data_IF_408161257765
#
_entry.id   IF_408161257765
#
_cell.length_a   1.000
_cell.length_b   1.000
_cell.length_c   1.000
_cell.angle_alpha   90.00
_cell.angle_beta   90.00
_cell.angle_gamma   90.00
#
_symmetry.space_group_name_H-M   'P 1'
#
loop_
_entity.id
_entity.type
_entity.pdbx_description
1 polymer ?
#
# COMPACT_ATOMS: atom_id res chain seq x y z
N UNK A 1 1.22 -0.09 -41.59
CA UNK A 1 0.61 -0.27 -40.91
C UNK A 1 2.04 -0.04 -39.66
N UNK A 2 1.22 0.93 -39.10
CA UNK A 2 1.53 1.87 -37.69
C UNK A 2 1.84 0.59 -36.77
N UNK A 3 3.07 0.53 -36.14
CA UNK A 3 3.04 0.12 -34.83
C UNK A 3 2.32 0.76 -33.88
N UNK A 4 1.25 -0.01 -33.44
CA UNK A 4 0.61 0.73 -32.31
C UNK A 4 1.89 0.81 -30.79
N UNK A 5 1.96 1.62 -30.54
CA UNK A 5 3.40 2.60 -28.85
C UNK A 5 2.29 1.27 -27.98
N UNK A 6 2.85 0.17 -27.71
CA UNK A 6 2.01 -0.44 -26.47
C UNK A 6 2.43 -0.37 -25.38
N UNK A 7 3.37 0.47 -25.26
CA UNK A 7 3.55 1.66 -23.90
C UNK A 7 2.59 2.29 -23.19
N UNK A 8 1.99 2.68 -24.42
CA UNK A 8 0.83 3.84 -23.91
C UNK A 8 -0.64 3.28 -23.17
N UNK A 9 -0.80 1.88 -23.45
CA UNK A 9 -2.13 0.89 -22.95
C UNK A 9 -1.79 0.55 -21.63
N UNK A 10 -0.61 0.99 -20.72
CA UNK A 10 -0.06 0.30 -19.44
C UNK A 10 0.51 1.54 -18.76
N UNK A 11 0.31 2.67 -19.02
CA UNK A 11 1.10 3.74 -17.84
C UNK A 11 -0.01 3.90 -16.97
N UNK A 12 0.28 3.02 -15.87
CA UNK A 12 0.16 3.31 -14.38
C UNK A 12 0.59 3.57 -13.23
N UNK A 13 1.83 4.39 -13.65
CA UNK A 13 2.91 4.31 -13.27
C UNK A 13 3.14 4.90 -11.42
N UNK A 14 1.77 4.71 -11.40
CA UNK A 14 1.96 5.18 -9.50
C UNK A 14 0.64 4.97 -8.49
N UNK A 15 -0.27 4.06 -9.20
CA UNK A 15 -1.13 3.44 -8.59
C UNK A 15 -1.68 1.98 -8.94
N UNK A 16 -1.58 0.83 -7.97
CA UNK A 16 -1.86 -0.44 -8.46
C UNK A 16 -3.04 -0.58 -7.43
N UNK A 17 -4.48 -0.88 -7.70
CA UNK A 17 -5.28 -1.48 -7.47
C UNK A 17 -5.56 -2.93 -6.81
N UNK A 18 -5.91 -3.58 -5.62
CA UNK A 18 -5.88 -4.67 -5.18
C UNK A 18 -7.00 -4.97 -5.18
N UNK A 19 -7.68 -6.17 -4.97
CA UNK A 19 -8.77 -7.17 -4.27
C UNK A 19 -8.33 -7.99 -3.47
N UNK A 20 -9.36 -8.07 -2.19
CA UNK A 20 -9.12 -9.23 -1.87
C UNK A 20 -7.64 -8.53 -0.75
N UNK A 21 -7.69 -7.90 0.27
CA UNK A 21 -6.69 -7.49 0.95
C UNK A 21 -6.96 -8.32 2.32
N UNK A 22 -5.78 -8.13 2.69
CA UNK A 22 -5.70 -9.06 4.08
C UNK A 22 -4.63 -8.34 5.30
N UNK A 23 -5.06 -7.74 6.00
CA UNK A 23 -4.16 -7.41 7.01
C UNK A 23 -3.59 -8.00 8.26
N UNK A 24 -2.60 -8.19 8.36
CA UNK A 24 -2.27 -9.10 9.71
C UNK A 24 -1.33 -8.09 10.12
N UNK A 25 -0.94 -8.99 11.65
CA UNK A 25 0.03 -8.29 12.51
C UNK A 25 1.12 -9.01 12.43
N UNK A 26 2.04 -8.81 12.82
CA UNK A 26 3.93 -9.13 13.03
C UNK A 26 4.01 -10.75 12.95
N UNK A 27 2.71 -11.50 14.02
CA UNK A 27 2.79 -12.64 13.92
C UNK A 27 1.85 -13.48 13.31
N UNK A 28 1.72 -12.91 12.31
CA UNK A 28 0.32 -14.00 11.17
C UNK A 28 -0.54 -13.61 11.40
N UNK A 29 -1.59 -13.29 12.29
CA UNK A 29 -2.79 -12.70 12.59
C UNK A 29 -3.65 -12.11 12.14
N UNK A 30 -4.95 -12.57 11.53
CA UNK A 30 -5.70 -11.46 10.56
C UNK A 30 -5.92 -10.29 11.21
N UNK A 31 -6.24 -9.18 11.15
CA UNK A 31 -6.63 -8.13 11.55
C UNK A 31 -7.77 -7.34 11.15
N UNK A 32 -7.98 -7.03 9.82
CA UNK A 32 -8.60 -7.24 8.92
C UNK A 32 -8.93 -7.75 7.88
N UNK A 33 -10.33 -7.68 7.31
CA UNK A 33 -10.45 -7.91 5.64
C UNK A 33 -10.54 -6.42 4.62
N UNK A 34 -10.09 -6.58 4.17
CA UNK A 34 -9.77 -5.21 2.82
C UNK A 34 -10.65 -5.69 1.29
N UNK A 35 -11.77 -4.83 1.28
CA UNK A 35 -12.75 -5.35 -0.30
C UNK A 35 -11.58 -4.51 -1.44
N UNK A 36 -11.40 -3.58 -1.35
CA UNK A 36 -10.22 -3.02 -2.04
C UNK A 36 -9.27 -1.53 -1.96
N UNK A 37 -8.19 -2.37 -2.71
CA UNK A 37 -7.30 -1.19 -2.08
C UNK A 37 -6.40 -1.01 -2.74
N UNK A 38 -5.95 0.65 -2.96
CA UNK A 38 -5.02 1.09 -3.33
C UNK A 38 -3.68 1.30 -3.23
N UNK A 39 -1.92 1.40 -4.03
CA UNK A 39 -1.14 1.09 -3.64
C UNK A 39 -0.26 2.12 -4.39
N UNK A 40 0.39 3.68 -3.58
CA UNK A 40 0.78 4.43 -4.49
C UNK A 40 2.06 4.64 -4.18
N UNK A 41 3.18 4.67 -5.16
CA UNK A 41 4.65 4.89 -4.76
C UNK A 41 4.73 6.66 -5.71
N UNK A 42 5.34 6.70 -4.36
CA UNK A 42 5.57 8.57 -4.69
C UNK A 42 7.18 8.23 -4.78
N UNK A 43 7.57 8.64 -5.93
CA UNK A 43 9.30 9.08 -6.07
C UNK A 43 9.83 10.73 -6.42
N UNK A 44 10.81 10.74 -5.72
CA UNK A 44 11.34 12.39 -5.63
C UNK A 44 12.34 12.31 -6.08
N UNK A 45 13.04 13.27 -7.23
CA UNK A 45 14.03 13.24 -7.79
C UNK A 45 14.62 14.67 -7.35
N UNK A 46 15.97 14.88 -6.58
CA UNK A 46 16.47 15.99 -6.81
C UNK A 46 17.25 16.69 -8.38
N UNK A 47 16.61 17.91 -8.39
CA UNK A 47 17.26 18.25 -9.66
C UNK A 47 19.06 18.57 -9.12
N UNK A 48 20.18 18.24 -10.10
CA UNK A 48 21.67 18.62 -9.91
C UNK A 48 22.25 19.13 -10.78
N UNK A 49 22.55 20.33 -11.24
CA UNK A 49 23.24 21.12 -12.38
C UNK A 49 24.92 21.52 -12.11
N UNK A 50 25.40 20.06 -12.51
CA UNK A 50 27.01 20.31 -13.14
C UNK A 50 27.88 21.33 -13.05
N UNK A 51 28.63 22.30 -12.11
CA UNK A 51 29.52 23.39 -12.72
C UNK A 51 29.65 22.92 -14.14
N UNK A 52 29.27 24.29 -15.22
CA UNK A 52 30.17 24.18 -16.16
C UNK A 52 29.16 23.70 -17.63
N UNK A 53 28.09 23.08 -17.38
CA UNK A 53 27.23 22.27 -18.43
C UNK A 53 26.35 22.88 -18.05
N UNK A 54 25.14 23.40 -18.93
CA UNK A 54 23.56 23.72 -19.49
C UNK A 54 22.60 22.73 -18.61
N UNK A 55 22.90 21.58 -18.93
CA UNK A 55 21.97 20.28 -18.62
C UNK A 55 22.09 20.05 -16.77
N UNK A 56 20.02 19.93 -16.56
CA UNK A 56 19.64 19.77 -15.72
C UNK A 56 19.86 17.88 -15.74
N UNK A 57 20.47 17.36 -14.52
CA UNK A 57 19.77 15.87 -13.81
C UNK A 57 19.33 16.02 -12.94
N UNK A 58 18.29 14.77 -12.82
CA UNK A 58 17.72 13.87 -11.88
C UNK A 58 18.22 13.30 -10.98
N UNK A 59 18.49 13.36 -9.91
CA UNK A 59 19.16 11.94 -8.82
C UNK A 59 17.61 11.39 -8.16
N UNK A 60 18.06 10.32 -8.15
CA UNK A 60 16.87 9.71 -7.50
C UNK A 60 17.43 10.22 -5.70
N UNK A 61 16.41 10.65 -4.97
CA UNK A 61 16.30 11.23 -3.33
C UNK A 61 15.25 10.19 -2.50
N UNK A 62 14.25 9.95 -2.58
CA UNK A 62 13.33 9.15 -1.48
C UNK A 62 12.19 8.39 -2.58
N UNK A 63 11.71 7.41 -2.41
CA UNK A 63 10.68 6.65 -2.93
C UNK A 63 10.17 5.99 -1.49
N UNK A 64 8.68 6.05 -1.21
CA UNK A 64 7.79 6.24 -0.13
C UNK A 64 6.65 5.33 -0.71
N UNK A 65 6.14 4.60 -0.35
CA UNK A 65 4.92 4.08 -0.74
C UNK A 65 3.69 4.13 0.08
N UNK A 66 2.66 4.67 -0.03
CA UNK A 66 1.52 4.74 0.29
C UNK A 66 0.16 3.83 0.21
N UNK A 67 -0.52 3.10 1.24
CA UNK A 67 -1.42 1.93 0.83
C UNK A 67 -2.83 3.00 1.18
N UNK A 68 -4.45 3.12 0.94
CA UNK A 68 -5.30 3.72 0.98
C UNK A 68 -6.15 2.31 0.51
N UNK A 69 -7.79 2.40 1.76
CA UNK A 69 -8.53 1.78 1.32
C UNK A 69 -9.27 1.95 2.01
N UNK A 70 -11.01 1.82 1.59
CA UNK A 70 -11.68 2.65 2.28
C UNK A 70 -13.25 1.33 2.56
N UNK A 71 -13.14 0.16 2.25
CA UNK A 71 -13.90 -0.59 2.80
C UNK A 71 -13.33 -1.79 3.33
N UNK A 72 -13.12 -1.63 4.82
CA UNK A 72 -12.62 -3.34 5.58
C UNK A 72 -13.26 -3.53 6.83
N UNK A 73 -13.26 -4.81 6.88
CA UNK A 73 -13.75 -5.55 7.84
C UNK A 73 -13.08 -5.54 9.03
N UNK A 74 -13.03 -5.60 10.46
CA UNK A 74 -12.15 -5.58 11.37
C UNK A 74 -12.16 -7.22 11.91
N UNK A 75 -11.78 -7.89 11.78
CA UNK A 75 -11.85 -9.38 12.09
C UNK A 75 -11.12 -9.49 13.47
N UNK A 76 -10.32 -8.41 14.01
CA UNK A 76 -9.93 -9.08 15.55
C UNK A 76 -9.61 -7.65 16.54
N UNK A 77 -9.79 -7.60 17.40
CA UNK A 77 -9.65 -6.56 18.68
C UNK A 77 -8.52 -6.05 18.82
N UNK A 78 -7.33 -6.93 18.18
CA UNK A 78 -5.98 -6.90 18.35
C UNK A 78 -5.53 -5.55 17.47
N UNK A 79 -6.67 -5.08 16.75
CA UNK A 79 -6.67 -3.98 15.42
C UNK A 79 -6.56 -2.47 15.78
N UNK A 80 -7.87 -2.54 17.08
CA UNK A 80 -7.88 -1.01 17.64
C UNK A 80 -6.90 -1.05 19.16
N UNK A 81 -6.44 -2.46 19.63
CA UNK A 81 -5.54 -2.38 20.87
C UNK A 81 -4.18 -1.97 20.23
N UNK A 82 -3.66 -2.46 19.30
CA UNK A 82 -2.32 -1.68 18.58
C UNK A 82 -2.60 -0.64 18.15
N UNK A 83 -3.16 0.25 17.78
CA UNK A 83 -3.68 1.96 17.46
C UNK A 83 -3.55 2.57 18.75
N UNK A 84 -3.98 2.04 19.97
CA UNK A 84 -4.32 2.37 21.72
C UNK A 84 -2.91 2.12 22.01
N UNK A 85 -1.77 1.24 21.75
CA UNK A 85 -0.82 1.27 22.01
C UNK A 85 0.16 2.19 21.44
N UNK A 86 -0.08 2.25 20.04
CA UNK A 86 0.70 3.18 19.62
C UNK A 86 1.07 4.64 19.91
N UNK A 87 -0.36 4.96 20.34
CA UNK A 87 -0.77 6.41 21.08
C UNK A 87 -0.04 6.05 22.13
N UNK A 88 0.11 5.12 23.40
CA UNK A 88 0.35 5.21 24.62
C UNK A 88 1.89 4.87 24.73
N UNK A 89 2.21 3.93 23.69
CA UNK A 89 4.04 3.73 23.96
C UNK A 89 4.83 4.91 22.73
N UNK A 90 3.94 5.10 21.50
CA UNK A 90 4.79 5.85 20.48
C UNK A 90 5.34 4.76 19.44
N UNK A 91 5.49 3.34 19.98
CA UNK A 91 5.86 2.43 18.89
C UNK A 91 4.41 1.77 18.06
N UNK A 92 5.51 1.90 16.63
CA UNK A 92 4.40 1.95 15.55
C UNK A 92 4.24 0.03 15.48
N UNK A 93 3.24 -0.07 15.38
CA UNK A 93 2.81 -1.15 14.67
C UNK A 93 3.03 -2.29 13.67
N UNK A 94 3.46 -3.68 14.04
CA UNK A 94 3.89 -4.37 12.83
C UNK A 94 3.08 -4.83 12.17
N UNK A 95 2.37 -4.24 11.20
CA UNK A 95 1.15 -4.36 10.21
C UNK A 95 1.90 -4.90 8.71
N UNK A 96 1.57 -5.74 8.30
CA UNK A 96 1.44 -6.51 6.89
C UNK A 96 -0.03 -6.54 6.19
N UNK A 97 0.20 -5.84 4.71
CA UNK A 97 -1.18 -5.94 3.93
C UNK A 97 -0.58 -7.26 3.05
N UNK A 98 -1.26 -8.15 2.69
CA UNK A 98 -1.32 -8.77 1.26
C UNK A 98 -2.73 -8.58 0.75
N UNK A 99 -2.42 -8.65 -0.53
CA UNK A 99 -3.78 -8.54 -1.03
C UNK A 99 -3.19 -8.84 -2.54
N UNK A 100 -4.61 -9.33 -3.63
CA UNK A 100 -4.25 -9.42 -5.29
C UNK A 100 -4.28 -8.40 -6.06
N UNK A 101 -3.49 -8.45 -6.93
CA UNK A 101 -3.54 -7.36 -8.07
C UNK A 101 -4.03 -8.06 -9.64
N UNK A 102 -4.87 -7.95 -9.67
CA UNK A 102 -6.00 -8.13 -10.91
C UNK A 102 -4.96 -7.64 -12.11
N UNK A 103 -4.32 -8.20 -12.94
CA UNK A 103 -4.18 -7.39 -14.50
C UNK A 103 -5.35 -7.66 -15.24
N UNK A 104 -5.24 -6.59 -15.99
CA UNK A 104 -6.15 -6.33 -17.90
C UNK A 104 -6.59 -7.63 -17.94
N UNK A 105 -5.87 -8.45 -18.42
CA UNK A 105 -5.71 -9.77 -18.89
C UNK A 105 -5.90 -11.18 -18.22
N UNK A 106 -6.76 -10.58 -16.59
CA UNK A 106 -6.97 -11.56 -15.78
C UNK A 106 -5.51 -12.27 -15.06
N UNK A 107 -4.65 -12.11 -15.38
CA UNK A 107 -3.42 -12.60 -14.58
C UNK A 107 -3.77 -12.02 -12.87
N UNK A 108 -3.68 -12.64 -12.10
CA UNK A 108 -3.49 -12.37 -10.82
C UNK A 108 -1.69 -12.46 -9.99
N UNK A 109 -1.96 -11.52 -9.60
CA UNK A 109 -0.56 -11.47 -8.66
C UNK A 109 -0.36 -10.92 -7.28
N UNK A 110 -0.33 -11.93 -6.47
CA UNK A 110 -0.20 -11.21 -4.88
C UNK A 110 0.82 -10.68 -4.56
N UNK A 111 0.14 -9.56 -4.17
CA UNK A 111 1.96 -8.23 -3.57
C UNK A 111 1.95 -8.58 -2.20
N UNK A 112 2.28 -8.79 -0.91
CA UNK A 112 2.93 -8.20 0.14
C UNK A 112 3.49 -6.85 0.50
N UNK A 113 3.21 -6.08 1.05
CA UNK A 113 3.80 -4.70 1.89
C UNK A 113 3.76 -4.91 3.38
N UNK A 114 5.03 -5.34 3.12
CA UNK A 114 5.93 -5.24 4.74
C UNK A 114 5.62 -3.97 5.31
N UNK A 115 5.58 -4.04 6.71
CA UNK A 115 6.34 -2.85 7.51
C UNK A 115 4.64 -1.54 7.95
N UNK A 116 3.80 -2.33 6.98
CA UNK A 116 2.88 -0.92 6.96
C UNK A 116 2.21 -0.06 8.88
N UNK A 117 2.50 1.19 8.40
CA UNK A 117 2.34 2.66 9.11
C UNK A 117 0.94 2.97 9.34
N UNK A 118 0.14 2.89 10.25
CA UNK A 118 -0.87 3.73 10.20
C UNK A 118 -0.66 5.79 9.98
N UNK A 119 -1.52 6.09 8.67
CA UNK A 119 -1.13 7.67 8.62
C UNK A 119 -2.11 8.12 8.11
N UNK A 120 -2.34 9.43 8.55
CA UNK A 120 -3.35 10.47 8.35
C UNK A 120 -4.56 10.52 9.62
N UNK A 121 -5.56 10.69 9.15
CA UNK A 121 -6.60 10.45 10.03
C UNK A 121 -7.16 9.14 10.40
N UNK A 122 -7.25 8.65 11.53
CA UNK A 122 -7.56 7.41 12.11
C UNK A 122 -8.81 7.65 13.14
N UNK A 123 -10.26 6.39 12.76
CA UNK A 123 -11.49 7.25 13.58
C UNK A 123 -10.93 5.80 14.81
N UNK A 124 -10.89 6.17 16.40
CA UNK A 124 -10.79 5.55 17.10
C UNK A 124 -11.93 5.40 17.66
N UNK A 125 -13.40 5.90 17.59
CA UNK A 125 -14.59 5.43 18.00
C UNK A 125 -15.29 5.12 16.65
N UNK A 126 -16.39 4.07 16.51
CA UNK A 126 -17.00 3.76 15.37
C UNK A 126 -16.61 2.12 14.52
N UNK A 127 -15.78 1.66 15.06
CA UNK A 127 -14.79 0.76 14.73
C UNK A 127 -15.41 -0.51 15.70
N UNK A 128 -16.35 -1.46 14.85
CA UNK A 128 -16.86 -2.38 16.33
C UNK A 128 -15.93 -4.00 15.29
N UNK A 129 -15.62 -5.06 16.11
CA UNK A 129 -15.11 -6.57 15.93
C UNK A 129 -16.28 -7.11 15.09
N UNK A 130 -16.14 -7.43 13.76
CA UNK A 130 -17.29 -7.79 13.07
C UNK A 130 -18.21 -6.53 12.24
N UNK A 131 -17.51 -5.53 12.21
CA UNK A 131 -18.45 -3.90 11.69
C UNK A 131 -17.39 -4.18 10.07
N UNK A 132 -18.99 -3.71 9.01
CA UNK A 132 -17.87 -3.17 7.59
C UNK A 132 -17.88 -1.63 8.35
N UNK A 133 -16.51 -1.28 8.33
CA UNK A 133 -15.99 0.23 8.24
C UNK A 133 -15.66 0.62 6.73
N UNK A 134 -16.53 1.59 6.39
CA UNK A 134 -16.72 2.13 4.84
C UNK A 134 -15.84 3.60 5.24
N UNK A 135 -14.78 4.01 5.56
CA UNK A 135 -13.56 5.06 5.90
C UNK A 135 -12.69 4.46 5.40
N UNK A 136 -12.26 5.53 4.50
CA UNK A 136 -10.77 6.24 4.46
C UNK A 136 -9.87 5.66 5.33
N UNK A 137 -9.14 4.33 4.94
CA UNK A 137 -7.52 4.12 5.70
C UNK A 137 -6.60 4.54 5.04
N UNK A 138 -5.36 4.82 5.35
CA UNK A 138 -4.09 5.07 4.90
C UNK A 138 -2.84 4.54 5.70
N UNK A 139 -1.95 4.03 4.98
CA UNK A 139 -0.97 3.25 5.54
C UNK A 139 0.25 4.05 5.10
N UNK A 140 1.02 3.75 5.50
CA UNK A 140 2.42 4.27 4.94
C UNK A 140 3.35 2.57 4.80
N UNK A 141 4.14 2.45 3.61
CA UNK A 141 4.84 1.30 3.96
C UNK A 141 6.16 1.94 4.32
N UNK A 142 6.72 0.54 5.30
CA UNK A 142 8.02 1.03 5.67
C UNK A 142 8.88 -0.02 4.98
N UNK A 143 8.63 -0.96 4.33
CA UNK A 143 9.49 -1.81 4.10
C UNK A 143 9.21 -2.33 2.39
N UNK A 144 10.32 -3.02 1.79
CA UNK A 144 10.01 -3.28 0.28
C UNK A 144 8.63 -4.06 0.12
N UNK A 145 8.05 -3.84 -0.88
CA UNK A 145 7.07 -4.41 -1.35
C UNK A 145 7.59 -5.58 -2.50
N UNK A 146 6.89 -6.81 -2.28
CA UNK A 146 8.16 -8.22 -2.98
C UNK A 146 6.36 -8.73 -3.16
N UNK A 147 6.72 -9.37 -4.61
CA UNK A 147 6.22 -10.16 -4.90
C UNK A 147 6.18 -11.54 -4.43
N UNK A 148 4.51 -12.02 -3.82
CA UNK A 148 4.62 -13.10 -3.80
C UNK A 148 4.55 -14.44 -4.62
N UNK A 149 3.78 -14.49 -5.71
CA UNK A 149 3.71 -15.09 -6.82
C UNK A 149 2.87 -14.85 -7.92
N UNK A 150 3.12 -15.08 -9.50
CA UNK A 150 1.66 -15.06 -10.38
C UNK A 150 1.24 -15.95 -10.09
N UNK A 151 -0.26 -16.28 -9.90
CA UNK A 151 -1.08 -17.19 -9.83
C UNK A 151 -1.56 -17.27 -11.29
N UNK A 152 -1.21 -18.25 -11.99
CA UNK A 152 -1.28 -18.68 -13.29
C UNK A 152 -3.09 -18.54 -13.76
N UNK A 153 -3.66 -17.77 -14.42
CA UNK A 153 -4.99 -18.24 -14.61
C UNK A 153 -4.98 -19.92 -14.80
#
# INVERSE_FOLDING_TARGET
MGIINTQAVADGRKVRTGKDGALYNGKGKLLATVEVFQAQMGVTNQKYHPLGTPLEQEILDSIGTTLTFTECVVEDGEFITDLLKMQSTGIQPNWKLQGVVKGINGSEERLIYPNCVPSGNIDLQNVSVGSLVKRQWSLFVNGEVKQQGKLKA
#
